data_IF_487848717887
#
_entry.id   IF_487848717887
#
_cell.length_a   1.000
_cell.length_b   1.000
_cell.length_c   1.000
_cell.angle_alpha   90.00
_cell.angle_beta   90.00
_cell.angle_gamma   90.00
#
_symmetry.space_group_name_H-M   'P 1'
#
loop_
_entity.id
_entity.type
_entity.pdbx_description
1 polymer ?
#
# COMPACT_ATOMS: atom_id res chain seq x y z
N UNK A 1 15.16 -5.38 -11.76
CA UNK A 1 13.98 -6.17 -11.76
C UNK A 1 12.91 -4.84 -11.25
N UNK A 2 11.83 -4.86 -12.36
CA UNK A 2 10.85 -3.93 -11.96
C UNK A 2 9.82 -4.05 -10.58
N UNK A 3 9.33 -3.50 -10.09
CA UNK A 3 8.54 -3.94 -8.95
C UNK A 3 7.01 -3.88 -9.39
N UNK A 4 6.03 -5.05 -9.67
CA UNK A 4 4.85 -5.00 -10.02
C UNK A 4 4.03 -3.77 -9.74
N UNK A 5 4.53 -2.69 -9.84
CA UNK A 5 3.37 -1.61 -9.90
C UNK A 5 2.36 -1.43 -11.06
N UNK A 6 1.09 -1.10 -10.65
CA UNK A 6 0.05 -1.40 -12.11
C UNK A 6 -1.04 -0.02 -11.58
N UNK A 7 -0.93 0.53 -12.29
CA UNK A 7 -2.41 1.56 -12.11
C UNK A 7 -3.91 1.16 -12.64
N UNK A 8 -4.72 1.12 -12.39
CA UNK A 8 -5.99 -0.02 -12.91
C UNK A 8 -6.44 1.75 -13.67
N UNK A 9 -6.96 1.27 -15.10
CA UNK A 9 -7.53 2.13 -15.63
C UNK A 9 -8.49 3.17 -15.50
N UNK A 10 -8.73 4.56 -15.37
CA UNK A 10 -10.08 5.33 -15.12
C UNK A 10 -10.15 5.46 -13.51
N UNK A 11 -9.60 4.60 -12.95
CA UNK A 11 -9.76 4.44 -11.26
C UNK A 11 -8.25 5.27 -10.51
N UNK A 12 -8.73 6.07 -9.20
CA UNK A 12 -7.05 6.52 -8.61
C UNK A 12 -6.94 5.30 -7.58
N UNK A 13 -6.70 4.00 -8.23
CA UNK A 13 -6.32 2.76 -7.75
C UNK A 13 -4.63 2.37 -8.36
N UNK A 14 -3.62 1.70 -7.59
CA UNK A 14 -2.71 1.72 -7.62
C UNK A 14 -2.60 0.45 -6.90
N UNK A 15 -2.16 -0.67 -7.75
CA UNK A 15 -1.81 -2.34 -7.20
C UNK A 15 -0.18 -2.72 -7.50
N UNK A 16 -0.18 -2.79 -6.36
CA UNK A 16 1.27 -3.08 -5.51
C UNK A 16 1.29 -4.34 -5.79
N UNK A 17 1.79 -5.64 -6.45
CA UNK A 17 2.08 -6.72 -5.82
C UNK A 17 3.23 -6.95 -4.87
N UNK A 18 3.40 -7.75 -4.16
CA UNK A 18 4.54 -7.95 -3.10
C UNK A 18 4.95 -8.76 -3.44
N UNK A 19 6.38 -8.33 -3.68
CA UNK A 19 7.36 -9.75 -3.38
C UNK A 19 8.76 -9.98 -2.65
N UNK A 20 9.51 -11.13 -2.79
CA UNK A 20 10.87 -11.00 -1.72
C UNK A 20 11.73 -9.96 -2.57
N UNK A 21 11.70 -9.93 -3.81
CA UNK A 21 12.12 -8.71 -4.87
C UNK A 21 11.87 -6.97 -5.20
N UNK A 22 11.15 -7.10 -4.25
CA UNK A 22 10.27 -5.50 -3.90
C UNK A 22 11.40 -4.87 -3.00
N UNK A 23 11.75 -3.82 -3.83
CA UNK A 23 12.73 -2.64 -3.07
C UNK A 23 11.30 -1.44 -2.61
N UNK A 24 11.26 -0.83 -1.66
CA UNK A 24 10.58 0.24 -0.82
C UNK A 24 10.53 1.63 -2.05
N UNK A 25 11.95 1.63 -1.82
CA UNK A 25 12.47 3.25 -3.02
C UNK A 25 11.97 3.05 -4.13
N UNK A 26 11.76 1.76 -5.14
CA UNK A 26 11.77 1.45 -6.11
C UNK A 26 10.39 1.59 -6.32
N UNK A 27 9.40 0.80 -5.63
CA UNK A 27 7.85 0.81 -5.45
C UNK A 27 7.71 2.30 -5.15
N UNK A 28 8.14 2.88 -4.30
CA UNK A 28 7.54 4.54 -4.09
C UNK A 28 7.46 5.34 -5.06
N UNK A 29 9.19 5.47 -6.02
CA UNK A 29 9.54 5.69 -6.98
C UNK A 29 8.82 5.66 -8.07
N UNK A 30 8.03 4.61 -8.15
CA UNK A 30 7.03 3.77 -9.12
C UNK A 30 5.54 4.53 -9.24
N UNK A 31 4.83 4.54 -7.50
CA UNK A 31 3.82 4.91 -7.05
C UNK A 31 3.82 6.29 -7.48
N UNK A 32 5.15 7.40 -7.31
CA UNK A 32 4.96 8.48 -7.31
C UNK A 32 4.97 9.19 -9.10
N UNK A 33 5.30 8.62 -9.60
CA UNK A 33 5.39 8.38 -10.84
C UNK A 33 4.05 8.63 -11.93
N UNK A 34 3.09 7.40 -11.33
CA UNK A 34 1.80 6.81 -11.90
C UNK A 34 0.91 8.12 -11.17
N UNK A 35 1.34 9.01 -9.61
CA UNK A 35 0.12 9.84 -9.14
C UNK A 35 0.81 11.00 -9.79
N UNK A 36 2.23 10.99 -10.48
CA UNK A 36 2.57 12.73 -10.45
C UNK A 36 1.66 14.32 -9.85
N UNK A 37 1.64 14.96 -10.93
CA UNK A 37 1.02 16.24 -10.05
C UNK A 37 -0.54 16.19 -9.91
N UNK A 38 -0.91 14.95 -9.90
CA UNK A 38 -2.16 14.80 -9.85
C UNK A 38 -2.82 14.88 -8.01
N UNK A 39 -3.89 15.67 -8.08
CA UNK A 39 -4.44 15.95 -6.83
C UNK A 39 -5.48 15.03 -6.39
N UNK A 40 -5.75 14.54 -5.04
CA UNK A 40 -6.71 13.70 -4.84
C UNK A 40 -6.29 11.96 -4.42
N UNK A 41 -6.60 11.38 -3.24
CA UNK A 41 -6.01 10.58 -2.89
C UNK A 41 -6.04 9.18 -3.47
N UNK A 42 -4.76 8.40 -3.69
CA UNK A 42 -4.85 7.43 -4.57
C UNK A 42 -4.98 6.50 -3.72
N UNK A 43 -5.74 5.26 -4.27
CA UNK A 43 -5.48 3.97 -3.31
C UNK A 43 -4.61 3.35 -3.56
N UNK A 44 -3.98 3.10 -2.36
CA UNK A 44 -2.35 1.88 -3.16
C UNK A 44 -2.26 0.63 -2.28
N UNK A 45 -3.46 -0.19 -2.98
CA UNK A 45 -3.32 -1.44 -2.82
C UNK A 45 -2.06 -2.48 -2.83
N UNK A 46 -1.86 -2.99 -1.45
CA UNK A 46 -0.30 -3.62 -1.27
C UNK A 46 -0.81 -5.28 -1.37
N UNK A 47 -0.62 -6.27 -1.93
CA UNK A 47 -0.47 -7.08 -2.46
C UNK A 47 -0.27 -8.08 -1.68
N UNK A 48 -0.21 -8.65 -0.54
CA UNK A 48 1.06 -9.65 0.19
C UNK A 48 0.59 -11.37 0.42
N UNK A 49 -0.52 -11.57 -0.47
CA UNK A 49 -1.00 -13.20 -0.73
C UNK A 49 -0.50 -13.64 -0.98
N UNK A 50 0.77 -13.72 -1.93
CA UNK A 50 1.65 -14.16 -2.19
C UNK A 50 3.03 -14.21 -1.45
N UNK A 51 3.28 -13.31 -0.65
CA UNK A 51 4.49 -12.99 0.21
C UNK A 51 4.22 -13.11 1.72
N UNK A 52 5.16 -14.20 2.26
CA UNK A 52 5.20 -14.37 3.22
C UNK A 52 6.15 -13.54 4.18
N UNK A 53 6.19 -12.50 5.40
CA UNK A 53 7.06 -11.63 6.12
C UNK A 53 7.93 -12.26 6.89
N UNK A 54 9.12 -12.28 7.56
CA UNK A 54 9.55 -12.05 8.92
C UNK A 54 9.33 -11.04 9.55
N UNK A 55 8.86 -11.10 10.66
CA UNK A 55 8.79 -9.58 11.75
C UNK A 55 9.51 -9.03 11.40
N UNK A 56 11.14 -8.87 11.38
CA UNK A 56 12.12 -8.36 11.09
C UNK A 56 12.27 -7.85 9.50
N UNK A 57 11.45 -8.54 8.60
CA UNK A 57 11.40 -8.14 7.56
C UNK A 57 10.03 -7.20 7.38
N UNK A 58 8.75 -7.11 8.05
CA UNK A 58 7.84 -6.30 8.55
C UNK A 58 8.26 -5.28 8.96
N UNK A 59 8.89 -4.99 10.42
CA UNK A 59 9.64 -3.62 10.93
C UNK A 59 10.44 -3.17 9.87
N UNK A 60 11.48 -3.97 8.99
CA UNK A 60 12.46 -2.97 8.22
C UNK A 60 11.62 -2.05 7.51
N UNK A 61 10.46 -2.86 6.88
CA UNK A 61 9.37 -2.14 5.48
C UNK A 61 8.53 -1.35 6.08
N UNK A 62 8.34 -1.56 7.34
CA UNK A 62 7.31 -0.31 7.91
C UNK A 62 8.27 0.80 8.05
N UNK A 63 9.18 0.63 8.28
CA UNK A 63 10.32 2.32 9.00
C UNK A 63 10.49 2.28 7.64
N UNK A 64 10.66 1.83 6.55
CA UNK A 64 11.25 2.65 5.33
C UNK A 64 10.18 3.13 4.55
N UNK A 65 8.78 2.57 4.52
CA UNK A 65 7.76 3.20 3.83
C UNK A 65 7.09 4.34 4.59
N UNK A 66 7.70 4.82 5.72
CA UNK A 66 7.38 5.92 6.32
C UNK A 66 8.04 6.91 6.84
N UNK A 67 8.99 6.66 5.93
CA UNK A 67 9.79 7.60 5.75
C UNK A 67 9.79 9.13 5.00
N UNK A 68 8.36 9.40 4.84
CA UNK A 68 7.62 10.74 4.10
C UNK A 68 8.14 10.38 2.89
N UNK A 69 8.28 9.54 1.75
CA UNK A 69 8.80 9.72 0.91
C UNK A 69 7.45 9.57 -0.47
N UNK A 70 7.81 10.36 -1.28
CA UNK A 70 6.54 10.96 -2.63
C UNK A 70 6.54 9.25 -2.79
N UNK A 71 5.19 8.96 -3.18
CA UNK A 71 4.54 7.77 -3.70
C UNK A 71 4.77 6.35 -2.05
N UNK A 72 5.42 6.53 -0.81
CA UNK A 72 5.31 5.72 0.43
C UNK A 72 4.06 5.70 0.32
N UNK A 73 4.00 4.62 1.46
CA UNK A 73 2.80 4.84 2.54
C UNK A 73 2.09 6.17 3.30
N UNK A 74 3.23 6.80 3.39
CA UNK A 74 3.02 7.71 4.43
C UNK A 74 2.93 9.22 2.95
N UNK A 75 2.85 9.15 2.24
CA UNK A 75 2.55 9.87 1.17
C UNK A 75 0.85 10.56 1.31
N UNK A 76 0.74 12.08 1.44
CA UNK A 76 -0.56 12.27 2.31
C UNK A 76 -1.36 12.02 0.79
N UNK A 77 -1.06 11.99 -0.11
CA UNK A 77 -1.73 11.41 -1.37
C UNK A 77 -2.39 10.02 -1.42
N UNK A 78 -1.86 9.09 -0.49
CA UNK A 78 -1.84 7.88 -0.83
C UNK A 78 -3.20 7.08 0.36
N UNK A 79 -3.96 6.43 -0.08
CA UNK A 79 -4.68 5.80 1.01
C UNK A 79 -4.00 4.06 0.88
N UNK A 80 -3.56 4.21 1.81
CA UNK A 80 -2.78 2.60 2.15
C UNK A 80 -3.89 1.50 2.16
N UNK A 81 -4.10 0.68 1.88
CA UNK A 81 -4.62 -0.89 1.62
C UNK A 81 -3.94 -2.03 1.21
N UNK A 82 -4.21 -2.49 2.53
CA UNK A 82 -3.25 -4.08 2.45
C UNK A 82 -4.07 -5.31 2.28
N UNK A 83 -3.46 -6.22 1.41
CA UNK A 83 -4.17 -7.49 1.06
C UNK A 83 -3.41 -8.63 1.74
N UNK A 84 -4.01 -9.66 1.84
CA UNK A 84 -3.85 -10.73 2.81
C UNK A 84 -4.31 -11.28 3.85
N UNK A 85 -3.88 -12.77 4.13
CA UNK A 85 -4.66 -13.30 5.40
C UNK A 85 -3.42 -13.69 6.93
N UNK A 86 -2.63 -13.52 6.28
CA UNK A 86 -1.22 -13.66 7.32
C UNK A 86 -1.21 -12.88 8.63
N UNK A 87 -0.88 -13.46 9.55
CA UNK A 87 -0.80 -12.46 10.72
C UNK A 87 0.12 -11.41 10.92
N UNK A 88 1.08 -11.24 10.11
CA UNK A 88 2.58 -10.31 9.85
C UNK A 88 1.49 -9.83 9.15
N UNK A 89 0.87 -9.55 8.49
CA UNK A 89 0.02 -8.47 6.78
C UNK A 89 -1.08 -8.00 8.15
N UNK A 90 -1.64 -8.54 9.04
CA UNK A 90 -2.72 -8.41 10.10
C UNK A 90 -1.60 -7.35 11.17
N UNK A 91 -0.82 -7.98 11.85
CA UNK A 91 0.41 -6.95 12.39
C UNK A 91 0.93 -5.94 12.39
N UNK A 92 1.45 -6.08 10.50
CA UNK A 92 1.53 -4.66 9.68
C UNK A 92 0.45 -3.74 9.81
N UNK A 93 -0.65 -4.30 9.49
CA UNK A 93 -1.80 -2.72 9.45
C UNK A 93 -2.33 -2.75 11.19
N UNK A 94 -1.78 -3.00 11.70
CA UNK A 94 -1.81 -2.43 13.29
C UNK A 94 -0.95 -1.63 13.61
N UNK A 95 0.25 -2.05 13.50
CA UNK A 95 1.71 -0.98 13.55
C UNK A 95 1.23 0.15 12.82
N UNK A 96 1.62 0.14 11.39
CA UNK A 96 1.05 1.28 10.77
C UNK A 96 0.11 2.35 11.57
N UNK A 97 -0.58 2.17 12.20
CA UNK A 97 -2.00 2.84 13.02
C UNK A 97 -0.96 3.67 14.57
N UNK A 98 0.15 3.01 14.71
CA UNK A 98 1.09 3.52 15.83
C UNK A 98 1.56 4.75 15.36
N UNK A 99 1.35 5.76 16.50
CA UNK A 99 2.22 6.88 16.61
C UNK A 99 3.47 7.11 15.77
N UNK A 100 4.00 6.17 16.12
CA UNK A 100 5.74 6.04 15.56
C UNK A 100 5.82 5.87 14.36
N UNK A 101 4.55 5.27 13.20
CA UNK A 101 4.63 4.86 12.14
C UNK A 101 3.36 6.18 11.52
N UNK A 102 3.31 6.86 12.48
CA UNK A 102 2.50 7.96 11.61
C UNK A 102 1.15 7.85 11.19
N UNK A 103 0.51 7.13 12.40
CA UNK A 103 -1.05 6.77 12.51
C UNK A 103 -1.81 6.69 10.85
N UNK A 104 -0.94 5.91 10.21
CA UNK A 104 -1.34 5.16 8.83
C UNK A 104 -2.83 4.65 8.93
N UNK A 105 -4.01 5.11 8.47
CA UNK A 105 -5.26 4.29 8.20
C UNK A 105 -5.28 3.32 7.23
N UNK A 106 -4.55 2.38 7.51
CA UNK A 106 -4.42 0.88 7.10
C UNK A 106 -5.76 0.15 6.95
N UNK A 107 -6.21 -0.18 6.01
CA UNK A 107 -7.87 -0.94 5.46
C UNK A 107 -6.58 -1.97 5.36
N UNK A 108 -7.34 -3.19 5.80
CA UNK A 108 -7.11 -4.80 5.53
C UNK A 108 -8.38 -5.43 5.06
N UNK A 109 -7.87 -6.23 4.00
CA UNK A 109 -8.71 -7.13 3.43
C UNK A 109 -8.31 -8.54 3.04
N UNK A 110 -8.57 -9.68 3.27
CA UNK A 110 -8.18 -10.99 3.04
C UNK A 110 -7.90 -11.19 1.45
N UNK A 111 -8.53 -10.74 0.27
CA UNK A 111 -8.68 -10.77 -1.09
C UNK A 111 -8.39 -9.53 -1.62
N UNK A 112 -7.98 -9.74 -2.42
CA UNK A 112 -8.16 -8.08 -3.91
C UNK A 112 -9.54 -7.60 -4.42
N UNK A 113 -10.44 -8.67 -4.35
CA UNK A 113 -11.44 -8.52 -4.74
C UNK A 113 -12.57 -7.93 -3.82
N UNK A 114 -12.39 -8.07 -2.77
CA UNK A 114 -12.98 -7.13 -1.67
C UNK A 114 -12.45 -5.77 -1.70
N UNK A 115 -11.24 -6.00 -1.33
CA UNK A 115 -10.61 -4.36 -1.77
C UNK A 115 -11.33 -3.13 -2.59
N UNK A 116 -11.60 -4.27 -3.62
CA UNK A 116 -11.64 -3.35 -4.82
C UNK A 116 -13.27 -3.01 -4.66
N UNK A 117 -13.77 -3.92 -4.36
CA UNK A 117 -15.10 -3.70 -4.35
C UNK A 117 -15.51 -2.24 -3.08
N UNK A 118 -14.59 -2.70 -1.96
CA UNK A 118 -14.84 -1.54 -0.97
C UNK A 118 -13.92 0.04 -1.53
N UNK A 119 -13.78 -0.14 -2.02
CA UNK A 119 -12.83 1.10 -2.72
C UNK A 119 -14.18 1.40 -3.83
N UNK A 120 -14.26 0.77 -4.57
CA UNK A 120 -15.32 1.01 -5.93
C UNK A 120 -16.83 2.01 -5.63
N UNK A 121 -16.98 0.90 -4.48
CA UNK A 121 -18.09 1.67 -3.40
C UNK A 121 -17.92 3.24 -3.13
N UNK A 122 -16.60 3.53 -2.71
CA UNK A 122 -16.21 4.73 -1.59
C UNK A 122 -16.42 5.77 -2.71
N UNK A 123 -15.55 5.32 -3.64
CA UNK A 123 -15.62 6.20 -4.94
C UNK A 123 -17.10 7.02 -5.74
N UNK A 124 -18.43 6.04 -5.32
CA UNK A 124 -19.39 6.68 -5.47
C UNK A 124 -20.30 7.45 -4.34
N UNK A 125 -19.63 7.30 -3.77
CA UNK A 125 -19.89 8.17 -2.43
C UNK A 125 -19.44 9.81 -2.75
N UNK A 126 -18.83 10.33 -3.70
CA UNK A 126 -17.77 11.54 -3.53
C UNK A 126 -18.45 12.33 -4.78
#
# INVERSE_FOLDING_TARGET
MHPNVEKLPDEPIIIVTVTESSDVESVAAACDAIIGDKLGPFYRINDFSAFSFTFSGLMVGMAAETTRLPGSLSDPRIKPVFVGTSDMVKLGSQAGRQEQYGELAILLFATLEDALQHIRLQLQDV
#
